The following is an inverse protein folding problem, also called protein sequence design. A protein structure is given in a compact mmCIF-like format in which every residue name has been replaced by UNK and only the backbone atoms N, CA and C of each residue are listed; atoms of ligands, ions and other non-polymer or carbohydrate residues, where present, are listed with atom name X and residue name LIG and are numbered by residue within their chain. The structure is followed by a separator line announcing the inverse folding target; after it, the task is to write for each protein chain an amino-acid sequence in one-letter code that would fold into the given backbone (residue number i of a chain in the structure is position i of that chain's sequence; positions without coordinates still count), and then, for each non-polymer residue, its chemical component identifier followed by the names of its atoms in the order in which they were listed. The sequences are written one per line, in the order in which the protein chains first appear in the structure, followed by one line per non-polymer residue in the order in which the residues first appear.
data_IF_498164495707
#
_entry.id   IF_498164495707
#
_cell.length_a   1.000
_cell.length_b   1.000
_cell.length_c   1.000
_cell.angle_alpha   90.00
_cell.angle_beta   90.00
_cell.angle_gamma   90.00
#
_symmetry.space_group_name_H-M   'P 1'
#
loop_
_entity.id
_entity.type
_entity.pdbx_description
1 polymer ?
#
# COMPACT_ATOMS: atom_id res chain seq x y z
N UNK A 1 -10.64 2.79 -8.52
CA UNK A 1 -12.00 2.12 -7.65
C UNK A 1 -10.71 2.09 -6.31
N UNK A 2 -11.02 2.21 -4.82
CA UNK A 2 -10.05 2.08 -3.93
C UNK A 2 -10.43 0.95 -2.74
N UNK A 3 -9.40 0.56 -2.51
CA UNK A 3 -9.64 -0.80 -1.35
C UNK A 3 -8.75 -0.86 -0.21
N UNK A 4 -9.52 -0.37 0.67
CA UNK A 4 -8.42 -0.43 2.26
C UNK A 4 -8.59 -1.81 3.08
N UNK A 5 -6.97 -1.49 3.46
CA UNK A 5 -7.22 -2.86 4.73
C UNK A 5 -6.26 -2.67 5.80
N UNK A 6 -6.01 -2.80 6.99
CA UNK A 6 -5.29 -2.33 8.11
C UNK A 6 -4.93 -3.59 8.37
N UNK A 7 -4.78 -4.41 8.17
CA UNK A 7 -4.03 -6.09 8.75
C UNK A 7 -3.04 -6.05 8.55
N UNK A 8 -2.47 -5.80 7.82
CA UNK A 8 -0.68 -5.90 7.64
C UNK A 8 -0.40 -4.84 8.67
N UNK A 9 1.16 -5.59 8.84
CA UNK A 9 1.68 -4.54 9.62
C UNK A 9 2.88 -3.34 8.88
N UNK A 10 2.49 -3.38 8.09
CA UNK A 10 3.11 -2.15 6.89
C UNK A 10 1.99 -1.24 6.77
N UNK A 11 2.69 -0.07 5.67
CA UNK A 11 1.65 0.72 4.98
C UNK A 11 2.38 0.46 3.33
N UNK A 12 1.34 -0.13 2.52
CA UNK A 12 1.94 -0.09 1.42
C UNK A 12 0.37 -0.11 0.29
N UNK A 13 0.70 0.69 -0.79
CA UNK A 13 0.02 1.39 -1.99
C UNK A 13 0.33 0.56 -3.21
N UNK A 14 -0.83 -0.18 -3.35
CA UNK A 14 -0.76 -1.47 -4.12
C UNK A 14 -1.35 -1.56 -5.44
N UNK A 15 -1.19 -0.96 -7.07
CA UNK A 15 -1.91 -0.96 -7.66
C UNK A 15 -1.64 -2.12 -8.78
N UNK A 16 -3.53 -2.65 -9.08
CA UNK A 16 -3.13 -4.37 -9.73
C UNK A 16 -3.26 -3.80 -11.25
N UNK A 17 -2.68 -4.36 -11.83
CA UNK A 17 -2.35 -4.69 -12.78
C UNK A 17 -3.53 -4.76 -13.76
N UNK A 18 -3.26 -5.19 -15.31
CA UNK A 18 -4.19 -5.68 -16.07
C UNK A 18 -4.36 -7.25 -16.30
N UNK A 19 -5.17 -7.16 -14.53
CA UNK A 19 -5.35 -9.10 -14.70
C UNK A 19 -6.47 -9.63 -15.43
N UNK A 20 -7.30 -8.81 -16.16
CA UNK A 20 -8.76 -9.50 -16.94
C UNK A 20 -10.16 -9.50 -16.22
N UNK A 21 -9.50 -9.07 -15.21
CA UNK A 21 -10.76 -9.63 -14.03
C UNK A 21 -11.44 -8.09 -13.44
N UNK A 22 -12.40 -8.59 -12.55
CA UNK A 22 -12.76 -7.38 -11.94
C UNK A 22 -11.90 -6.68 -11.16
N UNK A 23 -10.70 -7.34 -10.58
CA UNK A 23 -9.87 -7.08 -9.65
C UNK A 23 -8.54 -5.99 -10.61
N UNK A 24 -8.98 -5.72 -11.95
CA UNK A 24 -8.30 -5.28 -12.79
C UNK A 24 -8.09 -3.32 -12.28
N UNK A 25 -6.80 -2.70 -12.67
CA UNK A 25 -6.38 -1.66 -12.15
C UNK A 25 -7.07 -0.66 -11.19
N UNK A 26 -6.88 -1.63 -10.14
CA UNK A 26 -7.63 -1.12 -8.42
C UNK A 26 -7.12 -1.04 -7.87
N UNK A 27 -6.82 0.65 -6.86
CA UNK A 27 -5.75 0.50 -5.55
C UNK A 27 -6.09 0.06 -4.46
N UNK A 28 -5.09 -0.69 -3.98
CA UNK A 28 -5.12 -1.14 -2.86
C UNK A 28 -4.17 -0.48 -1.81
N UNK A 29 -4.94 0.44 -0.79
CA UNK A 29 -3.78 0.73 0.60
C UNK A 29 -4.19 -0.09 1.69
N UNK A 30 -2.68 -0.61 1.86
CA UNK A 30 -2.93 -1.17 3.23
C UNK A 30 -2.03 -0.28 4.07
N UNK A 31 -3.14 -0.26 5.48
CA UNK A 31 -2.19 0.58 6.35
C UNK A 31 -2.44 0.23 7.89
N UNK A 32 -1.81 -0.73 7.73
CA UNK A 32 -1.46 -1.77 9.19
C UNK A 32 -0.70 -1.34 10.40
N UNK A 33 0.68 -0.37 9.86
CA UNK A 33 1.44 -0.11 10.60
C UNK A 33 1.38 0.21 11.96
N UNK A 34 1.23 -0.56 12.98
CA UNK A 34 0.87 -0.11 14.25
C UNK A 34 1.83 0.18 15.32
N UNK A 35 3.44 -0.02 14.91
CA UNK A 35 4.43 0.28 15.62
C UNK A 35 4.99 -1.02 16.23
N UNK A 36 4.53 -2.11 15.73
CA UNK A 36 4.84 -3.48 16.28
C UNK A 36 5.11 -4.46 15.01
N UNK A 37 6.11 -5.41 15.81
CA UNK A 37 6.28 -6.43 14.50
C UNK A 37 6.06 -6.03 12.79
N UNK A 38 6.76 -5.05 12.33
CA UNK A 38 6.29 -4.62 11.50
C UNK A 38 6.84 -5.28 10.10
N UNK A 39 6.55 -5.75 9.02
CA UNK A 39 6.81 -6.23 7.92
C UNK A 39 7.59 -5.93 7.05
N UNK A 40 8.83 -6.86 6.89
CA UNK A 40 10.01 -6.38 5.30
C UNK A 40 9.06 -6.30 3.88
N UNK A 41 9.44 -5.37 3.29
CA UNK A 41 8.74 -5.41 2.01
C UNK A 41 9.64 -6.81 1.18
N UNK A 42 8.87 -7.60 0.33
CA UNK A 42 9.09 -8.74 -0.07
C UNK A 42 9.96 -8.33 -1.07
N UNK A 43 11.19 -9.87 -1.03
CA UNK A 43 12.71 -9.80 -2.10
C UNK A 43 12.33 -9.40 -3.07
N UNK A 44 11.13 -10.73 -3.77
CA UNK A 44 10.90 -10.37 -5.10
C UNK A 44 10.28 -8.59 -5.50
N UNK A 45 11.09 -7.62 -4.46
CA UNK A 45 10.67 -6.31 -4.94
C UNK A 45 9.43 -5.57 -5.09
N UNK A 46 8.87 -4.81 -5.82
CA UNK A 46 7.39 -3.46 -6.05
C UNK A 46 6.78 -5.11 -6.52
N UNK A 47 6.91 -5.70 -7.79
CA UNK A 47 6.10 -6.70 -8.51
C UNK A 47 5.55 -7.84 -7.26
N UNK A 48 4.31 -8.06 -8.08
CA UNK A 48 3.69 -9.23 -7.16
C UNK A 48 3.48 -10.01 -8.21
N UNK A 49 3.70 -11.52 -8.17
CA UNK A 49 3.58 -12.32 -9.36
C UNK A 49 2.81 -12.99 -8.91
N UNK A 50 2.06 -13.98 -9.88
CA UNK A 50 1.13 -14.70 -9.27
C UNK A 50 1.86 -16.36 -10.09
N UNK A 51 1.42 -17.44 -10.08
CA UNK A 51 1.17 -18.57 -10.66
C UNK A 51 -0.25 -18.57 -11.25
N UNK A 52 -0.60 -18.04 -12.22
CA UNK A 52 -1.96 -18.68 -12.97
C UNK A 52 -2.23 -19.63 -13.67
N UNK A 53 -3.09 -20.98 -13.35
CA UNK A 53 -3.58 -21.70 -14.45
C UNK A 53 -4.95 -21.51 -15.01
N UNK A 54 -4.63 -21.35 -16.54
CA UNK A 54 -5.59 -21.47 -17.69
C UNK A 54 -5.77 -22.29 -18.07
N UNK A 55 -7.08 -23.81 -18.21
CA UNK A 55 -6.99 -24.42 -19.40
C UNK A 55 -5.68 -25.52 -18.88
N UNK A 56 -5.30 -25.46 -17.62
CA UNK A 56 -4.11 -26.54 -17.19
C UNK A 56 -2.92 -26.38 -17.72
N UNK A 57 -2.95 -24.76 -18.24
CA UNK A 57 -1.64 -24.53 -18.20
C UNK A 57 -1.50 -23.54 -17.40
N UNK A 58 -0.24 -23.72 -16.20
CA UNK A 58 0.50 -22.35 -15.62
C UNK A 58 1.70 -21.71 -16.11
N UNK A 59 1.27 -20.49 -16.13
CA UNK A 59 2.18 -19.59 -16.00
C UNK A 59 2.36 -18.29 -15.10
N UNK A 60 3.65 -17.62 -14.66
CA UNK A 60 3.91 -16.93 -13.84
C UNK A 60 3.43 -15.33 -14.99
N UNK A 61 2.11 -14.66 -13.86
CA UNK A 61 2.90 -12.77 -14.36
C UNK A 61 2.48 -12.25 -13.27
N UNK A 62 2.83 -11.06 -13.51
CA UNK A 62 2.60 -10.06 -12.60
C UNK A 62 1.04 -9.38 -12.84
N UNK A 63 0.71 -9.22 -11.57
CA UNK A 63 -0.50 -9.32 -11.13
C UNK A 63 -0.73 -8.09 -10.43
N UNK A 64 0.15 -7.28 -9.62
CA UNK A 64 0.22 -6.15 -9.39
C UNK A 64 1.46 -5.58 -8.80
N UNK A 65 1.67 -4.23 -8.83
CA UNK A 65 2.79 -3.60 -8.40
C UNK A 65 3.25 -2.25 -7.12
N UNK A 66 3.53 -2.79 -6.08
CA UNK A 66 3.93 -2.03 -4.86
C UNK A 66 4.27 -0.32 -5.54
N UNK A 67 3.97 0.51 -5.23
CA UNK A 67 3.75 2.26 -5.62
C UNK A 67 4.87 2.42 -4.30
N UNK A 68 4.00 2.29 -3.20
CA UNK A 68 4.84 2.98 -1.99
C UNK A 68 4.81 2.00 -1.05
N UNK A 69 5.97 1.36 -0.19
CA UNK A 69 6.61 0.47 0.88
C UNK A 69 6.56 1.43 2.14
N UNK A 70 6.00 1.29 3.37
CA UNK A 70 6.62 1.21 4.40
C UNK A 70 6.21 0.56 5.24
N UNK A 71 7.63 -0.39 5.65
CA UNK A 71 7.40 -1.00 6.87
C UNK A 71 8.64 -1.31 7.60
N UNK A 72 9.13 -2.49 8.32
CA UNK A 72 10.39 -2.60 9.04
C UNK A 72 11.90 -1.92 8.40
N UNK A 73 11.87 -0.98 8.82
CA UNK A 73 13.32 -0.23 8.36
C UNK A 73 14.60 -0.59 9.56
N UNK A 74 14.96 -0.50 9.36
CA UNK A 74 16.46 -0.96 9.93
C UNK A 74 17.09 -0.01 10.03
N UNK A 75 18.09 0.98 10.73
CA UNK A 75 18.78 1.89 10.53
C UNK A 75 19.99 1.48 11.95
N UNK A 76 21.78 1.69 11.56
CA UNK A 76 21.61 1.57 12.59
C UNK A 76 21.83 0.49 13.31
N UNK A 77 21.48 -0.73 12.92
CA UNK A 77 20.92 -2.06 13.96
C UNK A 77 19.97 -1.73 14.85
N UNK A 78 19.24 -0.90 14.86
CA UNK A 78 17.79 -0.42 15.39
C UNK A 78 16.84 -0.52 14.30
N UNK A 79 15.60 -1.12 15.08
CA UNK A 79 14.24 -1.39 14.26
C UNK A 79 13.23 0.14 14.92
N UNK A 80 13.47 0.52 13.93
CA UNK A 80 11.82 1.56 14.66
C UNK A 80 10.68 1.09 14.22
N UNK A 81 10.08 1.38 15.41
CA UNK A 81 8.49 2.00 15.62
C UNK A 81 7.61 2.70 14.82
N UNK A 82 7.62 2.51 13.52
CA UNK A 82 6.68 2.66 12.79
C UNK A 82 5.16 3.06 12.74
N UNK A 83 4.61 4.13 13.58
CA UNK A 83 3.28 3.86 13.16
C UNK A 83 2.59 4.58 12.02
N UNK A 84 1.30 4.20 11.15
CA UNK A 84 1.05 4.56 10.11
C UNK A 84 -0.44 5.14 10.12
N UNK A 85 -1.05 6.24 9.41
CA UNK A 85 -2.07 6.34 9.30
C UNK A 85 -2.71 7.10 7.69
N UNK A 86 -4.01 7.00 7.84
CA UNK A 86 -4.37 7.70 6.35
C UNK A 86 -5.34 8.98 6.74
N UNK A 87 -5.07 10.15 6.13
CA UNK A 87 -6.41 10.83 6.07
C UNK A 87 -6.65 10.90 4.61
N UNK A 88 -8.00 10.81 4.40
CA UNK A 88 -8.62 10.90 3.09
C UNK A 88 -9.44 12.51 3.14
N UNK A 89 -9.15 13.14 1.63
CA UNK A 89 -10.07 13.82 1.66
C UNK A 89 -10.66 13.99 1.06
N UNK A 90 -12.67 13.98 0.85
CA UNK A 90 -13.07 13.82 0.52
C UNK A 90 -13.58 15.08 -0.28
N UNK A 91 -13.56 15.32 -2.14
CA UNK A 91 -13.91 16.69 -3.07
C UNK A 91 -15.12 16.26 -3.39
N UNK A 92 -16.05 17.58 -3.50
CA UNK A 92 -17.00 17.86 -4.55
C UNK A 92 -16.54 16.76 -6.03
N UNK A 93 -17.29 16.04 -6.94
CA UNK A 93 -17.48 15.54 -7.42
C UNK A 93 -18.50 14.17 -7.77
N UNK A 94 -18.84 14.16 -9.25
CA UNK A 94 -19.45 12.86 -9.50
C UNK A 94 -18.86 12.50 -10.85
N UNK A 95 -18.58 11.64 -10.56
CA UNK A 95 -18.32 10.58 -9.42
C UNK A 95 -17.25 11.42 -8.41
N UNK A 96 -17.55 10.44 -7.38
CA UNK A 96 -17.06 10.80 -5.89
C UNK A 96 -15.57 11.27 -6.39
N UNK A 97 -14.58 11.90 -6.04
CA UNK A 97 -13.40 12.15 -6.15
C UNK A 97 -12.51 12.00 -4.42
N UNK A 98 -11.59 11.31 -4.55
CA UNK A 98 -10.74 11.01 -3.21
C UNK A 98 -9.21 11.46 -3.38
N UNK A 99 -8.58 12.15 -2.23
CA UNK A 99 -7.59 12.41 -2.44
C UNK A 99 -7.02 11.57 -0.72
N UNK A 100 -6.37 10.62 -1.19
CA UNK A 100 -5.59 9.56 0.16
C UNK A 100 -4.22 9.81 0.40
N UNK A 101 -4.38 10.37 1.40
CA UNK A 101 -2.80 10.55 2.28
C UNK A 101 -2.21 9.89 3.02
N UNK A 102 -1.38 9.29 2.99
CA UNK A 102 -0.46 8.21 3.25
C UNK A 102 -0.15 9.00 4.57
N UNK A 103 0.39 8.72 6.15
CA UNK A 103 1.01 9.39 6.72
C UNK A 103 2.21 7.75 7.78
N UNK A 104 3.05 8.74 7.89
CA UNK A 104 4.02 7.90 8.67
C UNK A 104 4.12 8.86 10.11
N UNK A 105 4.35 7.61 11.11
CA UNK A 105 4.59 8.84 12.67
C UNK A 105 5.64 7.78 13.41
N UNK A 106 6.72 8.68 13.49
CA UNK A 106 7.40 8.25 15.08
C UNK A 106 7.53 8.93 16.01
N UNK A 107 8.03 7.91 16.65
CA UNK A 107 8.67 8.56 18.28
C UNK A 107 10.25 8.70 18.44
N UNK A 108 10.69 9.67 18.36
CA UNK A 108 11.92 9.91 18.21
C UNK A 108 12.07 10.36 20.23
N UNK A 109 12.66 11.55 20.03
CA UNK A 109 12.49 12.37 21.19
C UNK A 109 10.95 13.07 21.63
N UNK A 110 10.39 13.19 20.84
CA UNK A 110 8.50 13.12 20.69
C UNK A 110 7.88 12.92 19.67
N UNK A 111 6.57 12.62 19.67
CA UNK A 111 5.87 11.76 18.58
C UNK A 111 6.14 13.14 17.49
N UNK A 112 6.36 12.47 16.50
CA UNK A 112 6.20 13.48 14.84
C UNK A 112 5.17 12.64 13.73
N UNK A 113 4.59 13.65 13.07
CA UNK A 113 4.22 12.58 11.52
C UNK A 113 4.70 13.29 10.68
N UNK A 114 4.59 12.77 9.59
CA UNK A 114 5.05 13.24 7.83
C UNK A 114 4.36 12.38 7.16
N UNK A 115 3.90 13.42 5.73
CA UNK A 115 3.09 12.57 5.20
C UNK A 115 3.98 11.91 3.94
N UNK A 116 3.16 10.91 3.50
CA UNK A 116 3.79 10.43 2.29
C UNK A 116 3.59 10.88 1.02
N UNK A 117 3.53 10.71 -0.44
CA UNK A 117 3.06 11.14 -1.60
C UNK A 117 1.51 10.62 -1.47
N UNK A 118 0.67 11.78 -1.94
CA UNK A 118 -0.53 11.65 -1.46
C UNK A 118 -1.24 10.91 -3.24
N UNK A 119 -2.19 9.73 -2.90
CA UNK A 119 -2.49 9.08 -4.11
C UNK A 119 -3.89 9.74 -4.44
N UNK A 120 -3.90 10.33 -5.90
CA UNK A 120 -4.87 11.51 -6.12
C UNK A 120 -5.71 9.85 -6.98
N UNK A 121 -7.36 9.43 -6.82
CA UNK A 121 -7.71 8.80 -7.22
C UNK A 121 -8.35 8.92 -8.46
N UNK A 122 -8.57 8.68 -9.44
CA UNK A 122 -9.22 9.02 -10.94
C UNK A 122 -10.34 9.01 -10.72
N UNK A 123 -11.35 9.84 -11.03
CA UNK A 123 -12.58 10.03 -11.43
C UNK A 123 -12.92 8.79 -12.31
N UNK A 124 -13.60 7.94 -11.89
CA UNK A 124 -14.38 6.75 -13.19
C UNK A 124 -15.38 7.71 -14.37
#
# INVERSE_FOLDING_TARGET
NLILSGHSHCLEHIRTLKTGHADSHLDWIVCGGSGASLRRQRRAGAQIIEMMGQEGVQHIQAVAQSQEYVGRQRQGGKERNLHTFLRIDVQEGSPLCLVVRPFVVEQRQQWTSYPLSAIALPSV
#
